data_IF_921792456989
#
_entry.id   IF_921792456989
#
_cell.length_a   1.000
_cell.length_b   1.000
_cell.length_c   1.000
_cell.angle_alpha   90.00
_cell.angle_beta   90.00
_cell.angle_gamma   90.00
#
_symmetry.space_group_name_H-M   'P 1'
#
loop_
_entity.id
_entity.type
_entity.pdbx_description
1 polymer ?
#
# COMPACT_ATOMS: atom_id res chain seq x y z
N UNK A 1 -38.65 23.67 0.52
CA UNK A 1 -38.48 22.23 0.94
C UNK A 1 -37.09 21.51 0.50
N UNK A 2 -35.85 21.74 1.36
CA UNK A 2 -34.72 21.23 1.14
C UNK A 2 -34.92 19.88 1.17
N UNK A 3 -34.90 19.03 0.27
CA UNK A 3 -35.01 17.44 0.81
C UNK A 3 -34.30 16.58 2.06
N UNK A 4 -34.37 15.92 2.57
CA UNK A 4 -33.52 15.61 3.53
C UNK A 4 -32.82 14.77 2.90
N UNK A 5 -30.79 15.80 3.52
CA UNK A 5 -30.02 14.61 2.73
C UNK A 5 -29.88 13.47 3.42
N UNK A 6 -30.08 12.35 2.04
CA UNK A 6 -29.93 10.75 2.41
C UNK A 6 -28.33 10.69 3.07
N UNK A 7 -28.46 9.75 4.07
CA UNK A 7 -27.33 9.56 4.93
C UNK A 7 -27.27 8.21 5.32
N UNK A 8 -26.49 7.59 5.30
CA UNK A 8 -26.01 6.03 5.17
C UNK A 8 -26.55 5.34 6.06
N UNK A 9 -27.02 6.33 7.29
CA UNK A 9 -27.97 5.53 8.81
C UNK A 9 -29.19 5.45 8.42
N UNK A 10 -29.85 6.57 7.72
CA UNK A 10 -31.30 6.39 7.07
C UNK A 10 -31.41 5.33 6.11
N UNK A 11 -30.53 5.04 4.83
CA UNK A 11 -30.66 3.90 3.82
C UNK A 11 -30.53 2.61 4.55
N UNK A 12 -29.98 2.69 5.20
CA UNK A 12 -29.41 1.32 6.18
C UNK A 12 -30.81 0.92 6.98
N UNK A 13 -31.27 1.88 7.67
CA UNK A 13 -32.41 1.43 8.24
C UNK A 13 -34.02 1.10 7.45
N UNK A 14 -34.01 2.31 6.35
CA UNK A 14 -35.07 2.01 5.12
C UNK A 14 -34.71 0.25 4.26
N UNK A 15 -33.36 0.26 3.86
CA UNK A 15 -33.07 -1.71 3.57
C UNK A 15 -33.12 -2.13 4.45
N UNK A 16 -33.77 -1.79 6.13
CA UNK A 16 -33.62 -3.12 6.85
C UNK A 16 -32.20 -4.05 7.11
N UNK A 17 -31.23 -3.26 6.85
CA UNK A 17 -30.19 -4.01 6.54
C UNK A 17 -29.55 -4.71 8.30
N UNK A 18 -29.03 -5.75 8.05
CA UNK A 18 -29.00 -5.90 9.52
C UNK A 18 -27.30 -5.69 9.92
N UNK A 19 -26.66 -6.31 11.28
CA UNK A 19 -25.47 -5.74 11.49
C UNK A 19 -24.61 -6.30 10.64
N UNK A 20 -24.80 -7.53 10.33
CA UNK A 20 -23.56 -8.49 9.48
C UNK A 20 -23.71 -7.95 7.93
N UNK A 21 -24.49 -7.31 7.69
CA UNK A 21 -24.86 -6.82 6.25
C UNK A 21 -24.04 -5.39 6.42
N UNK A 22 -23.63 -4.77 8.11
CA UNK A 22 -23.14 -3.23 7.84
C UNK A 22 -21.39 -3.71 7.74
N UNK A 23 -21.25 -4.98 8.43
CA UNK A 23 -19.56 -4.73 9.57
C UNK A 23 -18.80 -5.05 7.95
N UNK A 24 -19.25 -5.55 6.70
CA UNK A 24 -18.33 -5.82 5.76
C UNK A 24 -17.77 -4.02 5.15
N UNK A 25 -18.89 -3.44 5.17
CA UNK A 25 -18.48 -2.11 5.19
C UNK A 25 -16.68 -1.37 5.88
N UNK A 26 -16.72 -2.05 6.83
CA UNK A 26 -15.52 -1.08 7.65
C UNK A 26 -14.38 -1.62 6.97
N UNK A 27 -14.49 -2.64 6.14
CA UNK A 27 -13.58 -3.60 5.49
C UNK A 27 -13.12 -3.16 4.37
N UNK A 28 -14.58 -2.89 3.59
CA UNK A 28 -14.61 -2.58 2.20
C UNK A 28 -14.12 -0.85 2.47
N UNK A 29 -14.27 -0.27 2.83
CA UNK A 29 -14.05 1.38 3.12
C UNK A 29 -12.55 1.69 3.87
N UNK A 30 -11.88 0.94 4.71
CA UNK A 30 -10.84 0.86 5.87
C UNK A 30 -10.96 1.57 6.90
N UNK A 31 -11.89 1.14 7.04
CA UNK A 31 -12.50 2.08 8.50
C UNK A 31 -11.85 0.77 9.89
N UNK A 32 -11.53 1.46 10.81
CA UNK A 32 -11.20 0.47 11.97
C UNK A 32 -13.16 0.69 13.00
N UNK A 33 -13.19 -0.75 13.51
CA UNK A 33 -14.54 -0.96 13.92
C UNK A 33 -14.47 0.06 15.28
N UNK A 34 -15.88 0.30 15.72
CA UNK A 34 -15.77 1.12 16.83
C UNK A 34 -15.75 0.13 18.12
N UNK A 35 -15.19 0.49 19.51
CA UNK A 35 -15.45 -0.43 20.24
C UNK A 35 -17.02 -0.93 20.81
N UNK A 36 -17.61 0.09 20.52
CA UNK A 36 -19.28 -0.69 20.67
C UNK A 36 -19.88 -0.94 19.20
N UNK A 37 -19.81 -2.28 19.47
CA UNK A 37 -19.98 -3.26 17.71
C UNK A 37 -21.41 -3.33 17.40
N UNK A 38 -22.40 -2.72 18.15
CA UNK A 38 -23.86 -3.17 18.74
C UNK A 38 -24.40 -2.41 16.96
N UNK A 39 -24.71 -2.42 16.25
CA UNK A 39 -26.02 -2.08 15.58
C UNK A 39 -25.64 -0.49 14.89
N UNK A 40 -26.36 0.42 16.40
CA UNK A 40 -26.48 1.78 16.01
C UNK A 40 -24.76 2.35 16.03
N UNK A 41 -24.16 1.80 17.26
CA UNK A 41 -22.74 2.43 17.22
C UNK A 41 -22.04 1.98 15.79
N UNK A 42 -21.90 0.97 15.07
CA UNK A 42 -21.67 0.82 14.03
C UNK A 42 -22.37 1.88 13.26
N UNK A 43 -23.02 1.98 13.12
CA UNK A 43 -24.32 3.48 12.01
C UNK A 43 -23.88 4.58 12.21
N UNK A 44 -23.40 4.61 13.63
CA UNK A 44 -22.49 5.98 14.34
C UNK A 44 -21.31 5.96 13.67
N UNK A 45 -20.72 5.65 14.04
CA UNK A 45 -18.97 5.37 13.42
C UNK A 45 -19.23 5.48 12.14
N UNK A 46 -19.80 4.89 11.30
CA UNK A 46 -19.95 4.84 9.88
C UNK A 46 -20.53 6.29 9.23
N UNK A 47 -21.13 6.81 9.58
CA UNK A 47 -21.83 7.71 9.45
C UNK A 47 -20.72 9.26 9.86
N UNK A 48 -20.29 8.67 10.71
CA UNK A 48 -19.27 9.92 11.26
C UNK A 48 -17.80 9.71 10.17
N UNK A 49 -17.54 8.90 10.07
CA UNK A 49 -16.32 8.61 9.00
C UNK A 49 -16.46 8.89 7.66
N UNK A 50 -18.02 8.52 7.11
CA UNK A 50 -18.29 9.20 5.98
C UNK A 50 -18.54 10.92 5.74
N UNK A 51 -18.92 11.60 6.96
CA UNK A 51 -19.24 12.97 6.65
C UNK A 51 -17.52 13.48 7.13
N UNK A 52 -16.81 12.89 8.44
CA UNK A 52 -15.40 13.77 8.44
C UNK A 52 -14.85 13.91 6.93
N UNK A 53 -15.09 12.40 5.92
CA UNK A 53 -14.15 12.54 5.51
C UNK A 53 -15.09 13.22 3.64
N UNK A 54 -15.57 13.82 4.17
CA UNK A 54 -16.32 14.53 3.03
C UNK A 54 -15.42 15.73 2.49
N UNK A 55 -14.75 16.28 3.38
CA UNK A 55 -13.30 17.06 2.32
C UNK A 55 -12.80 16.27 1.65
N UNK A 56 -12.75 17.20 0.18
CA UNK A 56 -12.89 16.58 -0.83
C UNK A 56 -12.05 15.04 -0.77
N UNK A 57 -12.21 14.22 -1.87
CA UNK A 57 -11.21 13.24 -2.21
C UNK A 57 -10.24 14.53 -3.49
N UNK A 58 -9.11 14.19 -3.01
CA UNK A 58 -7.90 15.16 -3.58
C UNK A 58 -7.91 14.47 -4.77
N UNK A 59 -8.22 14.61 -6.26
CA UNK A 59 -8.28 14.25 -7.68
C UNK A 59 -6.91 14.54 -7.81
N UNK A 60 -5.41 14.25 -7.01
CA UNK A 60 -4.82 14.06 -7.50
C UNK A 60 -3.70 14.47 -6.84
N UNK A 61 -3.13 13.12 -5.94
CA UNK A 61 -2.21 13.04 -4.46
C UNK A 61 -1.16 11.86 -4.79
N UNK A 62 -0.08 12.03 -3.94
CA UNK A 62 0.41 10.80 -3.76
C UNK A 62 0.48 9.79 -2.77
N UNK A 63 0.13 8.69 -2.64
CA UNK A 63 0.38 7.55 -1.60
C UNK A 63 1.65 6.81 -1.88
N UNK A 64 2.55 7.60 -0.91
CA UNK A 64 3.63 6.67 0.02
C UNK A 64 3.32 5.85 1.15
N UNK A 65 3.39 4.36 0.39
CA UNK A 65 3.09 3.45 1.51
C UNK A 65 4.21 2.84 2.10
N UNK A 66 4.61 2.64 3.61
CA UNK A 66 5.87 2.44 4.58
C UNK A 66 5.56 0.98 5.06
N UNK A 67 6.09 -0.24 5.03
CA UNK A 67 6.87 -1.10 5.45
C UNK A 67 7.90 -0.81 6.52
N UNK A 68 7.62 -0.64 7.56
CA UNK A 68 8.64 0.18 8.52
C UNK A 68 9.38 -0.94 9.34
N UNK A 69 10.88 -0.73 9.06
CA UNK A 69 11.92 -1.24 9.65
C UNK A 69 13.74 -0.76 9.40
N UNK A 70 14.13 -1.05 10.37
CA UNK A 70 15.14 -0.30 10.19
C UNK A 70 16.09 -0.87 9.21
N UNK A 71 16.37 -2.04 9.12
CA UNK A 71 17.25 -2.55 7.80
C UNK A 71 16.51 -3.37 7.16
N UNK A 72 15.38 -3.41 6.42
CA UNK A 72 14.29 -3.42 5.71
C UNK A 72 13.09 -2.66 5.39
N UNK A 73 13.58 -1.33 5.52
CA UNK A 73 12.74 -0.30 4.89
C UNK A 73 12.26 -0.19 3.49
N UNK A 74 10.78 -0.33 3.53
CA UNK A 74 10.14 -0.59 2.10
C UNK A 74 9.31 1.07 1.96
N UNK A 75 9.31 0.65 0.79
CA UNK A 75 8.88 2.28 -0.05
C UNK A 75 8.20 1.94 -1.05
N UNK A 76 6.76 2.18 -1.12
CA UNK A 76 6.29 2.07 -2.76
C UNK A 76 5.46 3.78 -3.41
N UNK A 77 5.93 3.63 -4.06
CA UNK A 77 5.63 5.54 -4.30
C UNK A 77 3.94 4.95 -5.62
N UNK A 78 2.94 5.64 -5.02
CA UNK A 78 1.99 5.41 -6.15
C UNK A 78 1.35 6.99 -6.46
N UNK A 79 1.46 7.22 -7.59
CA UNK A 79 0.31 8.29 -8.08
C UNK A 79 -0.67 8.23 -8.67
N UNK A 80 -1.51 8.94 -7.95
CA UNK A 80 -3.11 8.99 -8.48
C UNK A 80 -3.66 9.66 -9.09
N UNK A 81 -4.03 9.75 -10.70
CA UNK A 81 -4.38 10.87 -11.58
C UNK A 81 -5.91 10.28 -11.79
N UNK A 82 -6.97 11.73 -11.55
CA UNK A 82 -8.22 11.20 -11.74
C UNK A 82 -9.04 10.79 -13.39
N UNK A 83 -7.52 11.09 -14.36
CA UNK A 83 -7.89 10.17 -15.39
C UNK A 83 -7.60 8.82 -15.92
N UNK A 84 -6.85 8.71 -14.67
CA UNK A 84 -6.43 7.18 -14.59
C UNK A 84 -7.56 6.20 -13.86
N UNK A 85 -7.67 4.77 -14.52
CA UNK A 85 -8.70 3.87 -13.73
C UNK A 85 -7.52 3.32 -12.83
N UNK A 86 -6.55 3.87 -12.70
CA UNK A 86 -5.25 2.79 -11.92
C UNK A 86 -4.08 3.56 -11.65
N UNK A 87 -3.84 3.58 -10.11
CA UNK A 87 -2.56 4.17 -10.13
C UNK A 87 -1.61 4.13 -10.24
N UNK A 88 -0.78 5.22 -10.95
CA UNK A 88 1.05 4.88 -11.35
C UNK A 88 1.97 4.53 -10.59
N UNK A 89 2.44 3.41 -10.34
CA UNK A 89 3.58 3.34 -9.76
C UNK A 89 4.87 4.04 -10.29
N UNK A 90 5.31 4.79 -9.43
CA UNK A 90 6.77 5.54 -9.93
C UNK A 90 7.92 5.37 -9.12
N UNK A 91 7.97 4.51 -7.89
CA UNK A 91 8.71 4.64 -6.99
C UNK A 91 8.79 2.95 -6.60
N UNK A 92 9.61 1.98 -6.17
CA UNK A 92 9.43 1.05 -4.84
C UNK A 92 10.84 0.35 -5.00
N UNK A 93 11.03 0.29 -3.85
CA UNK A 93 12.47 -0.50 -3.11
C UNK A 93 12.21 -0.82 -1.56
N UNK A 94 13.40 -1.38 -1.51
CA UNK A 94 13.85 -1.97 -0.06
C UNK A 94 15.18 -1.67 0.42
N UNK A 95 14.73 -0.81 1.42
CA UNK A 95 16.66 0.04 1.79
C UNK A 95 16.90 -0.37 3.22
N UNK A 96 18.50 -0.73 3.42
CA UNK A 96 18.66 -1.00 4.98
C UNK A 96 19.22 0.96 5.09
N UNK A 97 18.29 1.34 6.58
CA UNK A 97 18.60 2.73 6.88
C UNK A 97 19.58 3.01 7.46
N UNK A 98 20.54 1.31 8.44
CA UNK A 98 21.82 1.51 9.10
C UNK A 98 22.90 0.52 8.35
N UNK A 99 22.94 0.71 7.23
CA UNK A 99 23.97 0.35 6.39
C UNK A 99 25.62 0.02 7.68
N UNK A 100 26.00 1.08 8.49
CA UNK A 100 27.04 0.64 9.25
C UNK A 100 26.59 0.16 10.89
N UNK A 101 25.10 -0.33 10.99
CA UNK A 101 25.16 -0.92 12.06
C UNK A 101 25.58 0.15 13.52
N UNK A 102 24.65 1.08 13.05
CA UNK A 102 25.02 2.92 14.51
C UNK A 102 24.57 1.62 16.06
N UNK A 103 25.02 2.75 16.71
CA UNK A 103 24.90 2.33 18.30
C UNK A 103 23.44 3.22 18.27
N UNK A 104 22.58 2.40 19.00
CA UNK A 104 21.36 2.70 19.52
C UNK A 104 21.06 4.00 20.14
N UNK A 105 21.16 5.19 19.36
CA UNK A 105 21.81 6.49 20.36
C UNK A 105 20.58 7.52 19.29
N UNK A 106 19.51 8.18 19.84
CA UNK A 106 18.67 9.00 19.76
C UNK A 106 19.22 9.98 18.52
N UNK A 107 20.50 10.14 18.63
CA UNK A 107 21.26 11.66 17.54
C UNK A 107 21.25 10.65 16.08
N UNK A 108 21.92 9.30 16.18
CA UNK A 108 22.13 8.91 14.96
C UNK A 108 20.10 8.36 13.94
N UNK A 109 19.64 7.69 14.68
CA UNK A 109 18.29 7.75 14.65
C UNK A 109 18.07 8.78 13.63
N UNK A 110 17.74 9.81 14.67
CA UNK A 110 17.14 11.41 14.32
C UNK A 110 18.02 11.38 13.02
N UNK A 111 19.19 11.42 12.74
CA UNK A 111 19.93 11.90 11.42
C UNK A 111 19.47 10.71 10.30
N UNK A 112 19.46 9.18 10.65
CA UNK A 112 18.90 8.36 9.32
C UNK A 112 17.48 9.07 9.31
N UNK A 113 16.43 9.03 10.04
CA UNK A 113 15.48 9.46 9.92
C UNK A 113 15.45 11.10 9.12
N UNK A 114 15.82 12.01 9.66
CA UNK A 114 15.80 13.14 9.01
C UNK A 114 16.16 13.05 7.41
N UNK A 115 17.31 12.49 7.21
CA UNK A 115 17.82 11.90 5.84
C UNK A 115 16.92 10.75 5.20
N UNK A 116 16.25 10.25 5.66
CA UNK A 116 15.00 9.51 5.12
C UNK A 116 13.88 10.53 4.79
N UNK A 117 13.07 11.39 5.44
CA UNK A 117 12.30 12.51 5.01
C UNK A 117 12.83 13.13 3.81
N UNK A 118 13.72 13.62 4.30
CA UNK A 118 14.36 14.97 2.71
C UNK A 118 14.56 14.19 1.42
N UNK A 119 15.31 12.86 1.27
CA UNK A 119 15.67 11.92 0.11
C UNK A 119 14.48 11.32 -0.26
N UNK A 120 13.26 10.89 0.28
CA UNK A 120 12.79 9.61 0.30
C UNK A 120 10.88 10.52 0.35
N UNK A 121 10.66 11.39 0.91
CA UNK A 121 9.33 12.02 1.54
C UNK A 121 9.15 13.15 0.54
N UNK A 122 10.37 13.82 1.12
CA UNK A 122 9.87 15.66 0.68
C UNK A 122 10.82 16.11 -0.21
N UNK A 123 11.14 15.52 -0.96
CA UNK A 123 12.01 15.67 -2.23
C UNK A 123 11.79 16.71 -2.92
N UNK A 124 11.94 17.76 -3.46
CA UNK A 124 11.46 18.98 -3.31
C UNK A 124 11.38 19.11 -4.79
N UNK A 125 11.49 18.64 -5.65
CA UNK A 125 10.53 18.41 -7.24
C UNK A 125 9.17 17.71 -7.61
N UNK A 126 8.62 17.05 -6.16
CA UNK A 126 7.30 16.81 -6.20
C UNK A 126 6.08 17.25 -5.31
N UNK A 127 6.75 18.23 -4.50
CA UNK A 127 6.22 18.91 -3.62
C UNK A 127 5.00 20.11 -4.17
N UNK A 128 4.18 20.06 -5.39
CA UNK A 128 3.25 20.59 -5.64
C UNK A 128 1.89 19.99 -5.93
N UNK A 129 1.63 18.78 -5.12
CA UNK A 129 0.66 17.74 -5.13
C UNK A 129 0.39 16.96 -3.40
N UNK A 130 -0.48 17.07 -2.97
CA UNK A 130 -1.01 16.61 -1.70
C UNK A 130 -0.29 14.93 -1.58
N UNK A 131 0.13 14.73 -0.58
CA UNK A 131 1.01 13.45 -0.29
C UNK A 131 0.14 12.79 0.83
N UNK A 132 -0.54 11.71 1.15
CA UNK A 132 -0.73 10.71 2.04
C UNK A 132 0.14 9.35 2.20
N UNK A 133 0.70 9.67 2.96
CA UNK A 133 1.65 8.86 3.77
C UNK A 133 0.80 7.88 4.72
N UNK A 134 1.19 6.63 4.45
CA UNK A 134 0.75 5.26 4.83
C UNK A 134 1.55 4.58 5.78
N UNK A 135 1.55 4.30 6.65
CA UNK A 135 2.61 3.57 7.90
C UNK A 135 1.72 2.21 8.22
N UNK A 136 2.55 1.07 8.08
CA UNK A 136 1.89 -0.04 9.12
C UNK A 136 1.83 0.10 10.22
N UNK A 137 1.64 0.31 11.70
CA UNK A 137 1.85 0.57 13.07
C UNK A 137 2.37 -1.40 13.01
N UNK A 138 3.58 -0.94 14.02
CA UNK A 138 4.63 -1.89 14.65
C UNK A 138 3.75 -2.82 15.25
N UNK A 139 4.07 -3.83 15.24
CA UNK A 139 2.93 -5.27 16.51
C UNK A 139 4.04 -4.94 17.71
N UNK A 140 2.89 -4.77 18.83
CA UNK A 140 3.66 -5.17 19.84
C UNK A 140 3.48 -6.70 20.41
N UNK A 141 5.36 -6.73 20.39
CA UNK A 141 5.39 -8.04 20.83
C UNK A 141 5.97 -8.65 22.24
N UNK A 142 4.83 -9.19 23.03
CA UNK A 142 5.04 -9.46 24.15
C UNK A 142 6.01 -10.39 24.81
N UNK A 143 6.29 -11.47 24.55
CA UNK A 143 7.05 -12.50 24.24
C UNK A 143 8.37 -13.52 23.80
N UNK A 144 9.02 -12.06 23.40
CA UNK A 144 10.13 -12.38 22.13
C UNK A 144 11.71 -12.44 23.11
N UNK A 145 12.33 -13.47 22.98
CA UNK A 145 13.78 -13.14 23.04
C UNK A 145 14.28 -11.34 23.02
N UNK A 146 15.55 -10.85 23.62
CA UNK A 146 16.40 -10.05 23.74
C UNK A 146 16.20 -9.10 22.36
N UNK A 147 16.35 -10.05 21.61
CA UNK A 147 16.52 -9.23 20.23
C UNK A 147 15.57 -8.95 19.24
N UNK A 148 14.19 -9.54 19.62
CA UNK A 148 12.57 -8.85 18.98
C UNK A 148 12.70 -7.57 19.60
N UNK A 149 13.02 -7.55 21.11
CA UNK A 149 12.66 -6.44 21.66
C UNK A 149 13.55 -4.82 20.99
N UNK A 150 14.36 -5.23 20.77
CA UNK A 150 15.46 -4.30 20.52
C UNK A 150 14.87 -3.62 19.07
N UNK A 151 14.93 -4.94 18.02
CA UNK A 151 14.28 -4.48 16.57
C UNK A 151 12.87 -3.60 17.01
N UNK A 152 12.06 -4.16 17.54
CA UNK A 152 11.24 -3.73 17.57
C UNK A 152 11.24 -1.76 18.56
N UNK A 153 12.16 -1.99 19.50
CA UNK A 153 12.32 -0.68 20.02
C UNK A 153 12.97 0.33 19.49
N UNK A 154 14.03 0.09 18.33
CA UNK A 154 14.67 0.90 17.37
C UNK A 154 13.87 1.16 16.25
N UNK A 155 12.55 0.19 15.58
CA UNK A 155 11.73 0.58 15.05
C UNK A 155 10.36 1.85 15.14
N UNK A 156 10.21 1.40 16.16
CA UNK A 156 8.72 2.54 17.06
C UNK A 156 10.18 3.94 17.07
N UNK A 157 11.40 3.76 17.66
CA UNK A 157 12.07 4.87 17.58
C UNK A 157 12.01 5.34 16.24
N UNK A 158 12.09 5.07 14.93
CA UNK A 158 12.37 5.44 13.75
C UNK A 158 10.64 5.87 13.10
N UNK A 159 9.88 5.05 13.90
CA UNK A 159 8.29 5.63 13.47
C UNK A 159 8.25 6.67 14.05
N UNK A 160 8.48 6.87 15.46
CA UNK A 160 7.92 8.01 16.32
C UNK A 160 8.70 9.29 16.01
N UNK A 161 10.20 9.47 15.37
CA UNK A 161 10.72 10.03 14.92
C UNK A 161 10.08 10.84 13.47
N UNK A 162 9.53 10.03 12.46
CA UNK A 162 9.10 10.34 10.87
C UNK A 162 8.02 10.88 11.49
N UNK A 163 7.32 10.24 12.72
CA UNK A 163 5.19 10.79 12.71
C UNK A 163 6.30 12.34 12.99
N UNK A 164 7.17 12.99 14.22
CA UNK A 164 7.36 14.50 14.51
C UNK A 164 8.02 14.91 13.89
N UNK A 165 8.90 14.78 12.69
CA UNK A 165 9.53 15.00 11.63
C UNK A 165 8.69 15.56 10.35
N UNK A 166 7.62 14.86 10.21
CA UNK A 166 6.76 15.60 9.38
C UNK A 166 5.37 16.05 9.74
N UNK A 167 5.12 16.22 11.23
CA UNK A 167 4.30 16.68 12.07
C UNK A 167 4.61 18.29 12.18
N UNK A 168 6.10 18.17 12.35
CA UNK A 168 6.94 19.79 12.45
C UNK A 168 7.03 20.19 11.14
N UNK A 169 7.38 19.21 10.02
CA UNK A 169 6.79 19.70 8.66
C UNK A 169 5.46 20.57 8.14
N UNK A 170 4.76 19.70 8.54
CA UNK A 170 3.76 20.66 8.18
C UNK A 170 2.84 21.79 8.96
N UNK A 171 3.61 21.92 10.05
CA UNK A 171 3.57 22.78 10.98
C UNK A 171 4.18 23.99 10.85
N UNK A 172 5.28 24.28 9.85
CA UNK A 172 6.14 24.86 9.34
C UNK A 172 5.47 25.08 8.18
N UNK A 173 4.67 24.70 7.11
CA UNK A 173 4.50 24.95 6.00
C UNK A 173 3.12 25.32 5.98
N UNK A 174 3.29 26.69 5.65
CA UNK A 174 1.80 27.63 6.03
C UNK A 174 0.76 27.41 4.50
N UNK A 175 1.49 26.63 3.21
CA UNK A 175 0.64 25.73 2.46
C UNK A 175 -0.34 24.72 2.85
N UNK A 176 -1.76 25.03 3.34
CA UNK A 176 -2.39 23.72 3.48
C UNK A 176 -2.32 22.58 2.65
N UNK A 177 -2.35 22.98 1.45
CA UNK A 177 -2.45 22.51 0.07
C UNK A 177 -1.22 21.22 -0.03
N UNK A 178 -0.20 21.69 0.48
CA UNK A 178 1.05 20.80 0.37
C UNK A 178 1.23 20.12 1.62
N UNK A 179 0.12 19.90 2.85
CA UNK A 179 0.16 19.66 3.72
C UNK A 179 0.04 17.46 3.62
N UNK A 180 0.98 16.81 4.23
CA UNK A 180 1.01 15.02 4.43
C UNK A 180 0.06 14.89 5.36
N UNK A 181 -0.57 13.97 4.75
CA UNK A 181 -1.89 13.48 5.78
C UNK A 181 -1.09 11.80 6.06
N UNK A 182 -1.20 11.75 6.73
CA UNK A 182 -0.13 10.56 7.84
C UNK A 182 -1.11 10.03 8.52
N UNK A 183 -1.39 9.01 7.79
CA UNK A 183 -2.20 7.89 8.33
C UNK A 183 -1.30 6.19 8.57
N UNK A 184 -1.93 5.96 9.89
CA UNK A 184 -1.19 4.81 10.34
C UNK A 184 -2.05 3.52 10.08
N UNK A 185 -1.98 2.54 9.49
CA UNK A 185 -2.76 1.51 9.28
C UNK A 185 -3.20 -0.02 10.42
N UNK A 186 -3.95 -0.60 10.67
CA UNK A 186 -3.93 -1.53 11.53
C UNK A 186 -3.22 -2.11 11.46
N UNK A 187 -2.46 -3.44 11.87
CA UNK A 187 -1.60 -4.34 11.35
C UNK A 187 -2.45 -5.36 10.52
N UNK A 188 -2.04 -6.29 9.53
CA UNK A 188 -2.77 -6.89 8.73
C UNK A 188 -4.16 -6.74 7.96
N UNK A 189 -4.54 -5.23 8.71
CA UNK A 189 -5.78 -4.91 7.31
C UNK A 189 -5.83 -5.32 5.83
N UNK A 190 -4.64 -4.71 5.33
CA UNK A 190 -3.91 -4.65 3.78
C UNK A 190 -4.87 -6.73 3.75
N UNK A 191 -3.33 -7.22 4.45
CA UNK A 191 -3.97 -8.69 4.18
C UNK A 191 -5.32 -9.24 4.46
N UNK A 192 -5.66 -8.55 5.08
CA UNK A 192 -7.32 -9.38 5.12
C UNK A 192 -8.44 -8.71 4.13
N UNK A 193 -8.34 -7.60 3.53
CA UNK A 193 -8.67 -7.50 2.64
C UNK A 193 -8.37 -7.87 1.18
N UNK A 194 -6.88 -8.11 1.05
CA UNK A 194 -6.77 -9.28 -0.15
C UNK A 194 -6.74 -10.35 -0.19
N UNK A 195 -7.26 -10.90 1.09
CA UNK A 195 -7.58 -12.33 1.29
C UNK A 195 -9.05 -12.12 0.80
N UNK A 196 -9.78 -11.41 1.59
CA UNK A 196 -11.24 -11.49 1.41
C UNK A 196 -11.81 -11.25 -0.41
N UNK A 197 -10.85 -10.87 -0.83
CA UNK A 197 -11.36 -10.61 -2.21
C UNK A 197 -10.67 -12.01 -3.16
N UNK A 198 -10.06 -12.93 -2.76
CA UNK A 198 -9.50 -13.86 -3.21
C UNK A 198 -9.55 -15.31 -2.30
N UNK A 199 -9.81 -15.73 -1.25
CA UNK A 199 -9.91 -16.69 0.00
C UNK A 199 -11.47 -16.53 0.52
N UNK A 200 -12.23 -16.13 0.22
CA UNK A 200 -13.54 -15.99 1.03
C UNK A 200 -13.29 -17.43 1.75
N UNK A 201 -13.57 -17.53 3.03
CA UNK A 201 -13.99 -18.31 3.95
C UNK A 201 -13.46 -19.30 4.44
N UNK A 202 -11.82 -19.29 3.92
CA UNK A 202 -10.29 -19.85 4.63
C UNK A 202 -9.55 -18.96 5.20
N UNK A 203 -9.03 -19.44 6.41
CA UNK A 203 -8.27 -19.69 7.57
C UNK A 203 -6.90 -20.29 6.90
N UNK A 204 -6.14 -19.25 6.17
CA UNK A 204 -4.48 -19.71 5.47
C UNK A 204 -3.25 -19.24 7.01
N UNK A 205 -2.51 -20.25 6.60
CA UNK A 205 -1.45 -20.00 8.15
C UNK A 205 -1.04 -18.82 7.74
N UNK A 206 0.07 -18.56 8.76
CA UNK A 206 1.22 -16.84 8.26
C UNK A 206 2.15 -17.53 7.20
N UNK A 207 2.28 -19.02 7.08
CA UNK A 207 3.59 -19.18 5.64
C UNK A 207 2.70 -18.38 4.30
N UNK A 208 1.32 -19.19 4.12
CA UNK A 208 0.51 -19.20 2.86
C UNK A 208 0.67 -17.92 2.87
N UNK A 209 -0.23 -17.17 4.22
CA UNK A 209 -0.14 -15.83 3.93
C UNK A 209 0.73 -14.50 3.07
N UNK A 210 2.07 -14.96 3.78
CA UNK A 210 2.95 -14.45 3.12
C UNK A 210 3.28 -15.11 1.99
N UNK A 211 3.31 -16.26 1.21
CA UNK A 211 3.42 -16.53 -0.01
C UNK A 211 2.11 -16.02 -0.74
N UNK A 212 1.12 -15.85 -0.70
CA UNK A 212 0.27 -15.14 -1.43
C UNK A 212 0.58 -13.66 -1.79
N UNK A 213 0.95 -13.27 -0.21
CA UNK A 213 0.91 -11.40 -1.12
C UNK A 213 1.88 -11.19 -2.18
N UNK A 214 2.96 -11.89 -2.09
CA UNK A 214 4.42 -11.87 -2.72
C UNK A 214 3.46 -12.42 -4.18
N UNK A 215 3.09 -13.60 -4.39
CA UNK A 215 2.53 -14.00 -5.95
C UNK A 215 1.82 -13.09 -6.19
N UNK A 216 0.53 -12.51 -5.51
CA UNK A 216 0.02 -11.55 -5.99
C UNK A 216 0.09 -10.19 -6.55
N UNK A 217 0.84 -10.12 -5.95
CA UNK A 217 2.14 -8.75 -6.65
C UNK A 217 2.85 -9.17 -7.55
N UNK A 218 3.40 -10.03 -7.60
CA UNK A 218 4.03 -10.80 -8.70
C UNK A 218 3.20 -10.80 -10.07
N UNK A 219 2.01 -11.48 -9.84
CA UNK A 219 1.10 -11.77 -10.92
C UNK A 219 0.54 -10.49 -11.81
N UNK A 220 0.26 -9.02 -10.58
CA UNK A 220 -0.30 -8.24 -10.73
C UNK A 220 0.77 -7.10 -11.69
N UNK A 221 1.69 -7.59 -11.23
CA UNK A 221 3.07 -6.55 -11.61
C UNK A 221 3.32 -7.74 -13.53
N UNK A 222 3.41 -8.84 -13.83
CA UNK A 222 3.54 -9.53 -14.44
C UNK A 222 2.37 -8.70 -15.57
N UNK A 223 0.91 -8.76 -15.62
CA UNK A 223 -0.28 -8.21 -15.90
C UNK A 223 0.32 -6.98 -16.33
N UNK A 224 0.69 -6.13 -15.22
CA UNK A 224 0.84 -5.05 -15.80
C UNK A 224 1.89 -4.86 -17.11
N UNK A 225 2.99 -5.44 -16.78
CA UNK A 225 4.33 -5.93 -17.86
C UNK A 225 3.76 -6.62 -19.13
N UNK A 226 2.71 -7.18 -19.51
CA UNK A 226 1.93 -7.64 -20.50
C UNK A 226 1.54 -6.50 -20.73
N UNK A 227 1.02 -5.31 -21.14
CA UNK A 227 0.47 -4.29 -21.36
C UNK A 227 1.71 -3.31 -22.05
N UNK A 228 2.58 -3.25 -21.47
CA UNK A 228 4.04 -2.42 -22.34
C UNK A 228 4.71 -3.78 -23.27
N UNK A 229 4.88 -4.92 -23.47
CA UNK A 229 5.07 -5.45 -24.31
C UNK A 229 6.69 -6.48 -23.09
N UNK A 230 6.97 -5.80 -22.55
CA UNK A 230 8.42 -6.21 -21.05
C UNK A 230 8.14 -7.10 -20.31
N UNK A 231 7.13 -8.06 -20.42
CA UNK A 231 7.62 -9.63 -20.26
C UNK A 231 8.62 -10.29 -20.24
N UNK A 232 9.10 -10.96 -19.66
CA UNK A 232 9.99 -11.95 -19.69
C UNK A 232 9.78 -13.11 -20.74
N UNK A 233 10.28 -13.47 -22.15
CA UNK A 233 9.83 -14.49 -22.77
C UNK A 233 9.50 -15.97 -21.83
N UNK A 234 10.37 -16.33 -21.17
CA UNK A 234 10.13 -17.72 -21.17
C UNK A 234 9.13 -17.66 -19.36
N UNK A 235 8.30 -16.77 -19.03
CA UNK A 235 7.87 -16.71 -17.64
C UNK A 235 6.34 -17.03 -17.90
N UNK A 236 5.89 -18.46 -17.78
CA UNK A 236 4.74 -18.62 -17.05
C UNK A 236 3.82 -17.80 -16.31
N UNK A 237 2.64 -17.52 -16.49
CA UNK A 237 2.01 -16.85 -14.94
C UNK A 237 1.71 -18.05 -13.69
N UNK A 238 2.55 -17.63 -12.69
CA UNK A 238 2.88 -18.52 -11.98
C UNK A 238 1.46 -18.93 -11.72
N UNK A 239 0.80 -19.95 -11.98
CA UNK A 239 -0.10 -21.19 -11.67
C UNK A 239 -0.23 -21.78 -10.01
N UNK A 240 0.74 -21.36 -8.95
CA UNK A 240 1.05 -21.89 -8.05
C UNK A 240 0.73 -20.92 -6.62
N UNK A 241 0.18 -19.96 -7.53
CA UNK A 241 -1.19 -19.61 -6.29
C UNK A 241 -1.75 -20.91 -5.94
N UNK A 242 -1.82 -21.34 -4.56
CA UNK A 242 -2.26 -22.33 -4.12
C UNK A 242 -3.74 -22.29 -5.04
N UNK A 243 -3.86 -23.53 -5.02
CA UNK A 243 -5.54 -24.26 -5.76
C UNK A 243 -7.26 -23.21 -5.70
N UNK A 244 -6.71 -22.48 -5.01
CA UNK A 244 -8.23 -21.52 -4.73
C UNK A 244 -7.85 -20.10 -5.14
N UNK A 245 -6.79 -19.88 -5.96
CA UNK A 245 -6.75 -18.29 -6.77
C UNK A 245 -6.32 -18.85 -8.21
N UNK A 246 -7.80 -18.56 -9.23
CA UNK A 246 -7.49 -18.52 -10.47
C UNK A 246 -6.69 -17.12 -10.98
N UNK A 247 -5.79 -17.47 -11.63
CA UNK A 247 -4.80 -16.30 -11.78
C UNK A 247 -5.36 -15.44 -13.32
N UNK A 248 -6.85 -15.74 -13.97
CA UNK A 248 -7.35 -15.58 -14.85
C UNK A 248 -7.87 -14.76 -14.37
N UNK A 249 -8.27 -14.37 -12.73
CA UNK A 249 -9.04 -13.19 -12.13
C UNK A 249 -8.18 -12.13 -11.48
N UNK A 250 -6.83 -12.37 -12.07
CA UNK A 250 -6.07 -11.12 -10.94
C UNK A 250 -5.98 -10.34 -12.45
N UNK A 251 -6.33 -9.21 -12.21
CA UNK A 251 -6.44 -8.12 -13.06
C UNK A 251 -5.12 -7.06 -12.60
N UNK A 252 -4.77 -6.10 -13.73
CA UNK A 252 -3.66 -5.06 -13.33
C UNK A 252 -4.60 -4.38 -12.21
N UNK A 253 -3.87 -4.08 -11.03
CA UNK A 253 -4.37 -3.05 -10.03
C UNK A 253 -3.09 -1.81 -10.02
N UNK A 254 -2.64 -1.56 -10.63
CA UNK A 254 -1.70 -0.46 -10.73
C UNK A 254 -0.92 -0.68 -12.53
N UNK A 255 -0.43 0.82 -12.95
CA UNK A 255 0.27 0.96 -14.00
C UNK A 255 1.64 1.45 -13.67
N UNK A 256 2.85 1.06 -14.72
CA UNK A 256 4.26 1.61 -14.76
C UNK A 256 4.11 2.81 -15.16
N UNK A 257 4.94 4.16 -14.30
CA UNK A 257 4.73 5.64 -14.63
C UNK A 257 6.04 5.41 -16.35
N UNK A 258 5.87 6.67 -16.85
CA UNK A 258 6.47 6.24 -18.23
C UNK A 258 8.00 6.11 -18.28
N UNK A 259 8.28 7.04 -16.86
CA UNK A 259 10.18 6.98 -16.71
C UNK A 259 10.29 5.74 -16.46
N UNK A 260 9.48 4.76 -15.45
CA UNK A 260 9.97 3.13 -15.40
C UNK A 260 9.97 2.33 -17.12
N UNK A 261 8.98 2.59 -17.28
CA UNK A 261 8.75 2.02 -19.05
C UNK A 261 9.82 2.48 -20.00
N UNK A 262 9.80 3.99 -20.13
CA UNK A 262 11.18 4.09 -20.99
C UNK A 262 12.32 3.60 -20.30
N UNK A 263 12.43 3.85 -18.94
CA UNK A 263 14.21 3.14 -18.34
C UNK A 263 14.28 1.79 -18.55
N UNK A 264 13.27 0.69 -18.31
CA UNK A 264 13.45 -0.58 -18.05
C UNK A 264 13.30 -1.03 -19.94
N UNK A 265 12.42 0.02 -21.11
CA UNK A 265 12.88 -0.73 -22.31
C UNK A 265 14.50 -0.31 -22.68
N UNK A 266 14.77 0.57 -22.36
CA UNK A 266 16.24 1.05 -22.40
C UNK A 266 17.19 -0.20 -22.05
N UNK A 267 17.06 -0.48 -20.67
CA UNK A 267 17.83 -1.43 -19.82
C UNK A 267 17.89 -2.61 -20.67
N UNK A 268 16.72 -3.00 -21.18
CA UNK A 268 16.51 -4.50 -21.77
C UNK A 268 16.94 -4.46 -23.29
N UNK A 269 17.84 -3.65 -23.77
CA UNK A 269 18.08 -3.42 -24.93
C UNK A 269 19.33 -4.10 -25.02
N UNK A 270 20.13 -4.08 -23.70
CA UNK A 270 21.13 -4.78 -23.56
C UNK A 270 20.97 -6.44 -23.27
N UNK A 271 22.16 -7.07 -23.94
CA UNK A 271 21.69 -8.62 -23.97
C UNK A 271 21.59 -9.17 -22.13
N UNK A 272 23.21 -8.32 -21.49
CA UNK A 272 23.75 -8.62 -20.25
C UNK A 272 22.44 -8.90 -19.14
N UNK A 273 21.62 -7.15 -19.66
CA UNK A 273 20.46 -6.99 -18.41
C UNK A 273 19.39 -7.61 -18.82
N UNK A 274 19.00 -7.94 -20.06
CA UNK A 274 17.88 -8.87 -20.56
C UNK A 274 17.62 -10.41 -20.01
N UNK A 275 19.17 -10.81 -19.90
CA UNK A 275 19.56 -12.10 -19.35
C UNK A 275 18.98 -12.19 -18.38
N UNK A 276 19.79 -10.98 -17.00
CA UNK A 276 19.73 -10.84 -15.97
C UNK A 276 17.69 -10.34 -15.55
N UNK A 277 16.72 -9.81 -16.51
CA UNK A 277 15.60 -10.02 -16.35
C UNK A 277 14.97 -11.20 -16.40
N UNK A 278 15.00 -11.94 -17.41
CA UNK A 278 14.74 -13.70 -17.39
C UNK A 278 15.26 -14.13 -15.79
N UNK A 279 16.31 -14.13 -15.80
CA UNK A 279 16.89 -15.19 -14.58
C UNK A 279 16.23 -14.45 -13.33
N UNK A 280 15.73 -13.14 -13.01
CA UNK A 280 15.55 -12.54 -11.95
C UNK A 280 14.12 -13.30 -12.05
N UNK A 281 13.00 -13.15 -12.87
CA UNK A 281 11.73 -14.16 -12.99
C UNK A 281 12.13 -15.85 -12.42
N UNK A 282 12.86 -16.42 -12.91
CA UNK A 282 13.39 -17.55 -12.91
C UNK A 282 13.61 -17.63 -11.70
N UNK A 283 14.02 -17.27 -10.42
CA UNK A 283 14.38 -17.76 -8.89
C UNK A 283 13.16 -18.36 -8.88
N UNK A 284 13.19 -19.83 -7.77
CA UNK A 284 12.42 -20.59 -7.20
C UNK A 284 11.45 -19.84 -6.51
N UNK A 285 12.30 -19.11 -5.11
CA UNK A 285 11.81 -18.57 -3.76
C UNK A 285 10.88 -17.30 -4.81
N UNK A 286 9.96 -17.31 -3.88
CA UNK A 286 9.02 -16.17 -4.48
C UNK A 286 9.76 -14.87 -3.72
N UNK A 287 9.54 -14.87 -2.63
CA UNK A 287 10.46 -13.24 -1.75
C UNK A 287 12.01 -12.91 -2.67
N UNK A 288 12.40 -13.67 -2.96
CA UNK A 288 13.81 -13.79 -3.62
C UNK A 288 13.98 -13.60 -5.06
N UNK A 289 12.79 -13.79 -5.58
CA UNK A 289 12.11 -13.20 -7.06
C UNK A 289 12.33 -12.05 -7.28
N UNK A 290 11.05 -11.45 -6.37
CA UNK A 290 10.28 -9.90 -6.47
C UNK A 290 11.44 -9.40 -6.12
N UNK A 291 12.29 -9.42 -5.07
CA UNK A 291 12.91 -8.78 -4.79
C UNK A 291 14.17 -8.11 -6.05
N UNK A 292 14.57 -9.81 -6.65
CA UNK A 292 15.84 -9.35 -7.91
C UNK A 292 14.45 -8.48 -8.89
N UNK A 293 13.61 -8.77 -9.23
CA UNK A 293 12.73 -8.34 -10.07
C UNK A 293 12.78 -6.51 -9.60
N UNK A 294 12.29 -5.92 -8.34
CA UNK A 294 12.00 -4.42 -7.94
C UNK A 294 13.36 -4.01 -8.08
N UNK A 295 14.37 -4.81 -7.85
CA UNK A 295 15.84 -4.09 -7.87
C UNK A 295 16.17 -3.85 -9.23
N UNK A 296 15.81 -4.67 -10.43
CA UNK A 296 16.17 -4.25 -12.03
C UNK A 296 15.08 -2.76 -12.21
N UNK A 297 13.82 -2.90 -11.29
CA UNK A 297 12.92 -1.86 -12.45
C UNK A 297 13.22 -0.35 -11.15
N UNK A 298 14.02 -0.78 -10.17
CA UNK A 298 14.91 0.33 -9.39
C UNK A 298 15.96 1.20 -10.23
N UNK A 299 17.19 0.34 -10.92
CA UNK A 299 18.24 0.57 -11.70
C UNK A 299 17.54 1.22 -13.09
N UNK A 300 16.32 0.73 -13.55
CA UNK A 300 15.53 1.49 -14.51
C UNK A 300 15.11 2.83 -14.23
N UNK A 301 14.82 2.82 -13.24
CA UNK A 301 14.60 3.77 -12.97
C UNK A 301 15.22 5.33 -12.71
N UNK A 302 14.36 6.79 -12.83
CA UNK A 302 14.98 8.13 -13.23
C UNK A 302 16.14 8.40 -11.81
N UNK A 303 17.11 8.89 -11.99
CA UNK A 303 18.09 9.42 -10.72
C UNK A 303 17.72 9.88 -9.85
N UNK A 304 16.66 10.40 -9.98
CA UNK A 304 15.58 11.29 -8.33
C UNK A 304 14.93 10.22 -7.98
N UNK A 305 14.49 9.16 -7.71
CA UNK A 305 14.04 7.96 -7.84
C UNK A 305 14.59 6.43 -7.53
N UNK A 306 15.99 6.68 -8.17
CA UNK A 306 16.55 5.26 -7.66
C UNK A 306 17.29 5.42 -6.61
N UNK A 307 17.31 4.11 -6.25
CA UNK A 307 18.23 3.55 -4.75
C UNK A 307 19.35 3.36 -5.10
N UNK A 308 20.83 3.46 -4.40
CA UNK A 308 22.23 3.08 -4.79
C UNK A 308 22.40 1.55 -4.47
N UNK A 309 22.51 0.89 -4.90
CA UNK A 309 22.60 -0.20 -4.80
C UNK A 309 23.59 -0.70 -3.12
N UNK A 310 24.44 -0.08 -2.66
CA UNK A 310 25.08 -0.23 -1.39
C UNK A 310 23.83 -0.22 0.09
N UNK A 311 22.87 0.77 -1.00
CA UNK A 311 21.91 0.66 0.43
C UNK A 311 20.49 -0.36 0.48
N UNK A 312 20.76 -1.01 -0.66
CA UNK A 312 19.84 -2.08 -0.55
C UNK A 312 19.91 -3.13 0.36
N UNK A 313 18.66 -3.29 1.13
CA UNK A 313 18.52 -4.33 2.31
C UNK A 313 18.98 -5.91 1.80
N UNK A 314 17.99 -6.75 2.80
CA UNK A 314 18.78 -8.15 2.43
C UNK A 314 17.56 -8.50 1.50
N UNK A 315 18.21 -9.68 0.43
CA UNK A 315 17.75 -10.38 -0.86
C UNK A 315 16.08 -11.03 -0.18
N UNK A 316 15.01 -10.42 0.40
CA UNK A 316 13.94 -11.16 0.55
C UNK A 316 13.18 -9.91 0.36
N UNK A 317 11.59 -10.20 -0.38
CA UNK A 317 10.67 -9.50 -0.89
C UNK A 317 9.17 -9.22 -0.22
N UNK A 318 9.34 -10.13 0.85
CA UNK A 318 8.11 -9.77 1.34
C UNK A 318 7.64 -8.43 1.88
N UNK A 319 8.71 -7.29 2.67
CA UNK A 319 8.28 -6.06 2.40
C UNK A 319 8.18 -5.37 1.32
N UNK A 320 8.25 -5.93 0.44
CA UNK A 320 8.31 -4.97 -0.93
C UNK A 320 6.92 -5.31 -1.47
N UNK A 321 6.24 -6.55 -1.46
CA UNK A 321 5.39 -6.70 -1.28
C UNK A 321 3.96 -6.37 -0.45
N UNK A 322 4.46 -5.63 1.13
CA UNK A 322 3.44 -5.32 1.90
C UNK A 322 3.78 -3.93 2.06
N UNK A 323 4.61 -3.55 1.39
CA UNK A 323 4.58 -1.70 0.93
C UNK A 323 3.53 -1.08 -0.56
N UNK A 324 3.53 -2.00 -0.87
CA UNK A 324 2.73 -1.87 -2.29
C UNK A 324 1.54 -2.37 -2.52
N UNK A 325 1.14 -3.11 -1.97
CA UNK A 325 -0.26 -4.05 -1.05
C UNK A 325 -0.90 -3.07 -0.48
N UNK A 326 -0.10 -2.58 0.76
CA UNK A 326 -0.53 -1.20 1.60
C UNK A 326 -1.13 0.20 0.75
N UNK A 327 -0.29 0.14 -0.37
CA UNK A 327 -0.66 1.53 -1.50
C UNK A 327 -2.05 1.52 -2.02
N UNK A 328 -1.89 -0.09 -2.51
CA UNK A 328 -3.17 -0.30 -3.39
C UNK A 328 -4.36 -0.57 -2.77
N UNK A 329 -4.24 -1.31 -1.22
CA UNK A 329 -5.39 -1.21 -0.43
C UNK A 329 -6.16 0.12 -0.09
N UNK A 330 -5.31 1.20 -0.15
CA UNK A 330 -5.71 2.64 0.43
C UNK A 330 -6.05 3.19 -0.79
N UNK A 331 -5.56 3.09 -1.93
CA UNK A 331 -6.33 3.18 -3.39
C UNK A 331 -7.65 2.97 -3.44
N UNK A 332 -7.96 1.25 -3.02
CA UNK A 332 -8.94 0.62 -3.22
C UNK A 332 -10.26 1.27 -2.19
N UNK A 333 -9.83 1.05 -0.74
CA UNK A 333 -10.84 2.21 -0.01
C UNK A 333 -11.15 3.52 -0.42
N UNK A 334 -10.31 4.24 -0.93
CA UNK A 334 -11.11 6.05 -1.32
C UNK A 334 -11.42 5.60 -2.51
N UNK A 335 -11.58 4.49 -3.42
CA UNK A 335 -11.98 4.69 -4.50
C UNK A 335 -13.65 3.80 -3.96
N UNK A 336 -13.58 3.01 -2.99
CA UNK A 336 -15.11 2.73 -2.18
C UNK A 336 -15.98 3.51 -1.63
N UNK A 337 -14.75 4.42 -0.63
CA UNK A 337 -15.68 5.63 -0.14
C UNK A 337 -16.35 6.37 -1.61
N UNK A 338 -16.01 6.87 -2.38
CA UNK A 338 -16.13 7.49 -3.88
C UNK A 338 -17.45 6.78 -3.71
N UNK A 339 -17.52 5.67 -4.09
CA UNK A 339 -18.64 5.06 -4.91
C UNK A 339 -19.63 5.16 -4.02
N UNK A 340 -19.33 4.65 -2.37
CA UNK A 340 -20.37 4.63 -1.64
C UNK A 340 -21.25 5.80 -1.55
N UNK A 341 -20.79 7.06 -1.37
CA UNK A 341 -21.60 8.19 -1.26
C UNK A 341 -21.84 8.31 -2.54
N UNK A 342 -21.79 8.00 -3.88
CA UNK A 342 -22.97 7.89 -4.90
C UNK A 342 -24.04 6.74 -4.67
N UNK A 343 -23.52 6.02 -4.04
CA UNK A 343 -24.81 5.05 -3.78
C UNK A 343 -25.67 5.92 -2.81
N UNK A 344 -25.08 6.85 -1.65
CA UNK A 344 -26.28 7.18 -0.78
C UNK A 344 -26.65 8.20 -1.52
N UNK A 345 -26.05 9.03 -2.51
CA UNK A 345 -26.43 10.42 -2.98
C UNK A 345 -27.94 10.00 -3.79
N UNK A 346 -27.73 9.00 -4.36
CA UNK A 346 -28.55 8.24 -5.55
C UNK A 346 -29.67 7.40 -5.07
N UNK A 347 -29.69 7.05 -3.67
CA UNK A 347 -30.48 6.29 -2.54
C UNK A 347 -30.69 5.06 -2.99
N UNK A 348 -29.48 4.83 -3.68
CA UNK A 348 -29.18 3.04 -4.11
C UNK A 348 -28.91 2.11 -3.06
N UNK A 349 -29.35 1.13 -3.98
CA UNK A 349 -28.93 -0.48 -2.80
C UNK A 349 -27.68 -0.56 -2.18
N UNK A 350 -26.99 -0.20 -0.85
CA UNK A 350 -26.11 -0.41 0.18
C UNK A 350 -25.68 -1.51 0.05
N UNK A 351 -26.86 -2.95 0.16
CA UNK A 351 -26.18 -4.27 -0.33
C UNK A 351 -25.91 -4.73 -1.11
N UNK A 352 -26.29 -4.22 -2.36
CA UNK A 352 -25.88 -4.47 -3.94
C UNK A 352 -24.19 -3.92 -3.70
N UNK A 353 -23.80 -2.59 -3.11
CA UNK A 353 -22.79 -2.44 -3.00
C UNK A 353 -21.93 -3.04 -2.19
N UNK A 354 -22.04 -3.87 -1.46
CA UNK A 354 -21.31 -4.62 -0.77
C UNK A 354 -21.05 -6.01 -1.67
N UNK A 355 -22.16 -6.71 -1.89
CA UNK A 355 -22.12 -8.00 -2.98
C UNK A 355 -21.47 -7.12 -3.69
N UNK A 356 -21.29 -6.71 -4.73
CA UNK A 356 -20.44 -6.36 -6.02
C UNK A 356 -18.91 -5.86 -5.52
N UNK A 357 -18.68 -5.47 -4.11
CA UNK A 357 -17.08 -5.58 -3.76
C UNK A 357 -16.77 -6.72 -3.57
N UNK A 358 -17.30 -7.67 -3.87
CA UNK A 358 -16.26 -9.34 -3.86
C UNK A 358 -16.31 -9.63 -2.42
N UNK A 359 -16.22 -8.70 -0.96
CA UNK A 359 -16.28 -9.25 0.10
C UNK A 359 -16.85 -9.79 1.09
#
# INVERSE_FOLDING_TARGET
MTLPRNSIKTLIKCQKLTKNDILPLFNILGYQLPPNTRKEGLLDALEDHLNFTKSKFVKYHQVLALDMGLKNMSLARLKLDNKEKLPTLSQWFKINLDPLDCNFNPINYANITTKFIYEQILNNRLSSIPIDLLMERQRFRTGGASSVLESTLKTNTIEAMLCMGLTMNNYLNENPNLKINISSSAPGAMVKYWQNLYYKDEKISEKESKSFRIELISNMLLSTLKTYELTPKHVKEYSNMNEYVKISNIKPYFVLSQDLINGLTKLLKDKKNESRWESAWGFKAHSRRLWEIVKILNEANTKNFKIDDELWATKKGDDLADSLLHGLTHYEYLKNRDAIRKVIEKSQDVKEFVLTKGI
#
